data_IF_023983434338
#
_entry.id   IF_023983434338
#
_cell.length_a   1.000
_cell.length_b   1.000
_cell.length_c   1.000
_cell.angle_alpha   90.00
_cell.angle_beta   90.00
_cell.angle_gamma   90.00
#
_symmetry.space_group_name_H-M   'P 1'
#
loop_
_entity.id
_entity.type
_entity.pdbx_description
1 polymer ?
#
# COMPACT_ATOMS: atom_id res chain seq x y z
N UNK A 1 -11.17 -8.84 6.00
CA UNK A 1 -10.13 -7.71 5.82
C UNK A 1 -9.78 -8.28 4.08
N UNK A 2 -9.79 -7.58 3.41
CA UNK A 2 -9.46 -8.32 1.85
C UNK A 2 -7.63 -7.27 1.51
N UNK A 3 -7.14 -8.14 0.83
CA UNK A 3 -5.84 -8.17 0.59
C UNK A 3 -5.62 -7.87 -0.71
N UNK A 4 -4.82 -7.14 -1.02
CA UNK A 4 -4.41 -6.84 -2.42
C UNK A 4 -2.65 -6.64 -2.82
N UNK A 5 -2.01 -7.85 -3.39
CA UNK A 5 -2.22 -8.73 -3.97
C UNK A 5 -2.72 -9.57 -2.62
N UNK A 6 -3.72 -10.32 -3.29
CA UNK A 6 -4.39 -11.19 -2.10
C UNK A 6 -3.34 -11.82 -1.15
N UNK A 7 -3.53 -12.95 -0.12
CA UNK A 7 -2.79 -13.93 0.68
C UNK A 7 -2.53 -15.07 -0.41
N UNK A 8 -1.17 -15.66 -1.07
CA UNK A 8 -1.15 -16.95 -1.63
C UNK A 8 -0.53 -15.95 -3.08
N UNK A 9 -1.48 -15.47 -3.43
CA UNK A 9 -1.82 -14.76 -5.15
C UNK A 9 -0.32 -14.74 -5.82
N UNK A 10 -0.21 -14.51 -7.05
CA UNK A 10 0.89 -14.63 -8.10
C UNK A 10 0.11 -13.28 -8.35
N UNK A 11 1.05 -12.01 -8.73
CA UNK A 11 0.46 -10.93 -9.42
C UNK A 11 1.53 -10.34 -10.48
N UNK A 12 1.13 -10.25 -11.79
CA UNK A 12 1.84 -9.65 -12.70
C UNK A 12 2.56 -8.03 -13.07
N UNK A 13 2.04 -7.82 -11.99
CA UNK A 13 2.35 -6.16 -11.48
C UNK A 13 3.07 -5.88 -11.00
N UNK A 14 4.58 -5.14 -11.64
CA UNK A 14 5.58 -5.62 -10.51
C UNK A 14 5.93 -3.98 -10.14
N UNK A 15 5.75 -2.80 -10.82
CA UNK A 15 6.08 -1.38 -10.57
C UNK A 15 4.68 -0.68 -11.19
N UNK A 16 4.63 0.39 -10.82
CA UNK A 16 3.78 1.54 -10.62
C UNK A 16 4.61 3.00 -11.46
N UNK A 17 4.21 2.59 -13.09
CA UNK A 17 4.89 3.72 -13.86
C UNK A 17 3.83 5.13 -14.12
N UNK A 18 2.45 4.27 -14.25
CA UNK A 18 1.45 5.59 -14.23
C UNK A 18 0.87 6.40 -13.35
N UNK A 19 0.74 7.70 -14.15
CA UNK A 19 0.38 8.83 -13.44
C UNK A 19 -1.31 8.61 -12.98
N UNK A 20 -1.70 8.84 -11.77
CA UNK A 20 -2.98 8.82 -11.57
C UNK A 20 -3.12 9.60 -10.44
N UNK A 21 -4.89 9.94 -10.72
CA UNK A 21 -5.21 11.01 -9.58
C UNK A 21 -6.65 10.32 -8.96
N UNK A 22 -5.88 10.56 -7.46
CA UNK A 22 -5.32 11.22 -6.96
C UNK A 22 -4.00 10.50 -6.92
N UNK A 23 -2.56 10.83 -6.89
CA UNK A 23 -1.72 10.82 -6.99
C UNK A 23 -1.40 9.53 -5.68
N UNK A 24 -1.05 8.11 -5.59
CA UNK A 24 -0.35 7.84 -4.47
C UNK A 24 1.04 7.96 -4.06
N UNK A 25 1.96 8.36 -5.05
CA UNK A 25 3.39 8.63 -4.73
C UNK A 25 3.56 10.15 -3.72
N UNK A 26 2.31 11.03 -3.91
CA UNK A 26 2.33 12.47 -3.82
C UNK A 26 2.39 12.55 -1.91
N UNK A 27 2.28 10.96 -1.22
CA UNK A 27 1.84 10.86 0.24
C UNK A 27 3.32 10.43 0.70
N UNK A 28 4.04 9.92 -0.61
CA UNK A 28 5.54 9.32 0.02
C UNK A 28 6.88 10.23 -0.42
N UNK A 29 7.18 11.26 0.04
CA UNK A 29 8.04 12.05 0.56
C UNK A 29 9.14 11.49 -0.28
N UNK A 30 9.90 11.99 -1.04
CA UNK A 30 11.49 11.49 -1.85
C UNK A 30 10.88 10.09 -2.71
N UNK A 31 10.01 9.79 -2.81
CA UNK A 31 9.71 9.00 -4.05
C UNK A 31 9.52 9.55 -5.63
N UNK A 32 10.21 8.27 -6.20
CA UNK A 32 10.10 8.84 -7.83
C UNK A 32 9.28 7.93 -8.48
N UNK A 33 8.74 7.41 -9.74
CA UNK A 33 8.59 6.23 -10.61
C UNK A 33 9.58 6.41 -11.20
N UNK A 34 9.72 4.74 -11.25
CA UNK A 34 8.55 3.59 -11.02
C UNK A 34 8.79 2.91 -9.70
N UNK A 35 7.81 3.39 -9.15
CA UNK A 35 7.82 2.78 -7.77
C UNK A 35 7.38 0.93 -7.71
N UNK A 36 7.09 0.19 -6.83
CA UNK A 36 6.33 -0.74 -7.18
C UNK A 36 4.88 -0.35 -6.56
N UNK A 37 3.94 -1.64 -7.65
CA UNK A 37 2.65 -0.80 -7.44
C UNK A 37 1.62 -0.72 -5.75
N UNK A 38 0.71 -0.27 -5.78
CA UNK A 38 0.60 -0.39 -4.47
C UNK A 38 -0.44 -1.55 -3.65
N UNK A 39 0.28 -1.84 -2.40
CA UNK A 39 0.08 -3.17 -1.72
C UNK A 39 -1.45 -2.42 -0.90
N UNK A 40 -2.38 -3.41 -0.74
CA UNK A 40 -3.52 -2.59 -0.01
C UNK A 40 -4.23 -4.14 1.32
N UNK A 41 -4.22 -3.28 2.12
CA UNK A 41 -5.57 -3.56 3.13
C UNK A 41 -6.41 -2.84 3.12
N UNK A 42 -7.45 -3.71 2.79
CA UNK A 42 -9.39 -3.01 3.19
C UNK A 42 -9.74 -3.36 4.88
N UNK A 43 -10.15 -2.86 5.60
CA UNK A 43 -10.94 -3.15 6.53
C UNK A 43 -11.75 -3.27 6.52
N UNK A 44 -12.70 -2.73 6.06
CA UNK A 44 -14.36 -2.57 6.40
C UNK A 44 -15.07 -2.14 5.17
N UNK A 45 -15.82 -1.37 5.24
CA UNK A 45 -17.14 -0.49 4.43
C UNK A 45 -16.96 0.76 4.70
N UNK A 46 -16.15 1.95 5.70
CA UNK A 46 -16.36 2.74 6.23
C UNK A 46 -16.58 3.11 7.41
N UNK A 47 -16.61 2.47 7.98
CA UNK A 47 -17.48 2.30 9.54
C UNK A 47 -15.80 2.64 10.63
N UNK A 48 -15.13 2.60 9.87
CA UNK A 48 -13.76 2.43 10.54
C UNK A 48 -12.67 3.21 10.31
N UNK A 49 -12.11 3.95 10.68
CA UNK A 49 -10.69 4.85 10.58
C UNK A 49 -9.58 3.79 10.84
N UNK A 50 -8.61 3.50 10.27
CA UNK A 50 -7.34 3.09 10.03
C UNK A 50 -6.15 3.81 10.71
N UNK A 51 -5.38 3.42 11.49
CA UNK A 51 -4.88 3.85 12.58
C UNK A 51 -3.62 2.91 12.47
N UNK A 52 -2.46 3.03 11.80
CA UNK A 52 -0.98 1.61 11.68
C UNK A 52 -0.12 2.56 12.81
N UNK A 53 -0.02 2.04 13.46
CA UNK A 53 1.20 1.59 14.20
C UNK A 53 2.65 1.17 13.81
N UNK A 54 2.54 0.18 13.06
CA UNK A 54 3.85 -0.17 12.45
C UNK A 54 3.66 -1.07 10.82
N UNK A 55 4.62 -1.26 10.42
CA UNK A 55 4.61 -2.02 9.21
C UNK A 55 6.13 -2.68 8.72
N UNK A 56 5.97 -4.12 8.43
CA UNK A 56 6.95 -4.17 7.26
C UNK A 56 7.06 -5.00 6.03
N UNK A 57 7.51 -4.78 5.07
CA UNK A 57 8.03 -5.13 3.75
C UNK A 57 9.07 -5.99 3.53
N UNK A 58 8.67 -7.35 3.16
CA UNK A 58 9.80 -7.93 3.09
C UNK A 58 10.15 -8.84 2.02
N UNK A 59 11.27 -9.14 1.27
CA UNK A 59 11.87 -9.94 0.36
C UNK A 59 11.98 -11.15 1.03
N UNK A 60 12.06 -12.58 0.96
CA UNK A 60 12.53 -13.24 2.09
C UNK A 60 13.28 -12.58 3.85
N UNK A 61 14.33 -12.56 4.22
CA UNK A 61 15.34 -11.69 5.24
C UNK A 61 15.40 -10.66 4.89
N UNK A 62 15.17 -10.18 3.83
CA UNK A 62 15.39 -8.61 3.35
C UNK A 62 14.11 -7.68 3.69
N UNK A 63 14.71 -6.82 4.74
CA UNK A 63 13.45 -5.74 5.07
C UNK A 63 13.75 -4.23 3.93
N UNK A 64 12.52 -4.42 2.83
CA UNK A 64 12.17 -3.60 1.64
C UNK A 64 11.82 -2.11 2.35
N UNK A 65 12.22 -0.87 1.54
CA UNK A 65 11.94 0.60 1.70
C UNK A 65 10.29 0.41 1.57
N UNK A 66 9.12 0.61 2.54
CA UNK A 66 7.90 1.40 1.51
C UNK A 66 7.42 2.31 2.57
N UNK A 67 6.27 3.13 1.99
CA UNK A 67 5.60 4.30 2.39
C UNK A 67 3.89 3.45 2.59
N UNK A 68 3.40 4.16 3.75
CA UNK A 68 2.18 3.71 4.40
C UNK A 68 1.27 4.70 4.90
N UNK A 69 -0.12 4.99 3.79
CA UNK A 69 -0.65 5.88 4.74
C UNK A 69 -2.35 5.38 4.66
N UNK A 70 -2.99 6.17 5.00
CA UNK A 70 -4.80 6.26 5.38
C UNK A 70 -5.83 7.27 4.80
N UNK A 71 -6.57 6.74 4.91
CA UNK A 71 -7.37 8.22 5.19
C UNK A 71 -7.01 9.59 5.56
N UNK A 72 -6.66 9.64 7.13
CA UNK A 72 -5.87 10.96 7.58
C UNK A 72 -4.65 10.87 7.57
N UNK A 73 -3.75 10.32 6.66
CA UNK A 73 -2.41 10.08 6.60
C UNK A 73 -1.83 10.59 5.15
N UNK A 74 -3.07 10.42 4.02
CA UNK A 74 -2.77 10.55 2.67
C UNK A 74 -2.16 11.99 2.69
N UNK A 75 -1.35 12.73 2.24
CA UNK A 75 -0.94 13.71 1.36
C UNK A 75 -0.77 14.25 0.34
N UNK A 76 -1.04 15.13 -0.56
CA UNK A 76 -1.23 15.64 -1.84
C UNK A 76 -0.61 17.11 -1.71
N UNK A 77 -0.06 17.75 -2.57
CA UNK A 77 -0.61 18.84 -2.86
C UNK A 77 -1.35 19.93 -3.09
N UNK A 78 -2.40 19.16 -3.84
CA UNK A 78 -3.64 20.19 -4.43
C UNK A 78 -4.66 19.27 -3.35
N UNK A 79 -4.90 20.31 -2.55
CA UNK A 79 -6.21 20.22 -1.60
C UNK A 79 -7.19 19.27 -2.29
N UNK A 80 -7.63 19.42 -3.29
CA UNK A 80 -8.79 18.82 -3.83
C UNK A 80 -8.51 17.17 -4.12
N UNK A 81 -7.61 17.00 -4.73
CA UNK A 81 -6.75 15.90 -4.48
C UNK A 81 -6.68 14.83 -3.51
N UNK A 82 -6.04 15.95 -2.33
CA UNK A 82 -5.73 15.24 -1.31
C UNK A 82 -7.10 14.76 -0.38
N UNK A 83 -8.60 15.36 -0.68
CA UNK A 83 -10.00 15.47 -0.47
C UNK A 83 -10.14 13.94 -0.81
N UNK A 84 -10.12 14.03 -2.05
CA UNK A 84 -10.82 13.01 -2.67
C UNK A 84 -9.93 11.75 -2.33
N UNK A 85 -8.65 11.33 -2.45
CA UNK A 85 -8.01 10.45 -1.66
C UNK A 85 -8.13 10.17 -0.85
N UNK A 86 -8.36 10.81 0.38
CA UNK A 86 -8.88 10.38 1.74
C UNK A 86 -10.36 9.65 1.55
N UNK A 87 -10.99 10.91 0.76
CA UNK A 87 -12.56 9.88 0.81
C UNK A 87 -12.41 8.57 0.11
N UNK A 88 -11.92 8.54 -0.74
CA UNK A 88 -11.62 6.71 -1.77
C UNK A 88 -10.79 6.06 -0.85
N UNK A 89 -9.87 6.52 -0.04
CA UNK A 89 -9.68 5.43 1.08
C UNK A 89 -10.42 5.16 2.04
N UNK A 90 -10.99 6.23 2.55
CA UNK A 90 -12.39 5.81 3.84
C UNK A 90 -13.47 5.05 3.47
N UNK A 91 -13.64 4.80 1.59
CA UNK A 91 -14.86 4.63 1.58
C UNK A 91 -14.70 2.80 1.80
N UNK A 92 -13.75 2.31 2.16
CA UNK A 92 -13.05 0.96 2.14
C UNK A 92 -12.22 0.75 3.36
N UNK A 93 -12.41 1.79 4.15
CA UNK A 93 -10.93 1.74 5.66
C UNK A 93 -9.68 1.13 4.94
N UNK A 94 -9.37 1.38 4.03
CA UNK A 94 -8.18 1.53 3.41
C UNK A 94 -6.80 1.97 4.29
N UNK A 95 -6.23 0.67 3.70
CA UNK A 95 -4.20 1.52 4.02
C UNK A 95 -3.46 0.75 3.00
N UNK A 96 -2.76 1.69 2.33
CA UNK A 96 -1.83 1.32 1.39
C UNK A 96 -0.68 1.66 1.99
N UNK A 97 0.11 0.39 1.10
CA UNK A 97 1.60 0.59 1.17
C UNK A 97 1.91 0.20 -0.31
N UNK A 98 3.03 1.62 -0.43
CA UNK A 98 3.44 2.29 -1.54
C UNK A 98 5.23 1.22 -1.19
N UNK A 99 5.87 0.60 -2.03
CA UNK A 99 7.13 0.03 -2.08
C UNK A 99 7.71 0.53 -2.79
N UNK A 100 9.21 1.67 -2.25
CA UNK A 100 10.06 2.75 -3.02
C UNK A 100 10.34 1.84 -4.33
N UNK A 101 10.75 0.66 -4.33
CA UNK A 101 11.17 0.20 -5.94
C UNK A 101 10.30 -0.43 -6.71
N UNK A 102 10.35 -1.24 -7.69
CA UNK A 102 9.47 -2.12 -8.07
C UNK A 102 9.97 -3.06 -7.82
N UNK A 103 8.74 -4.28 -8.28
CA UNK A 103 9.33 -5.59 -7.58
C UNK A 103 10.42 -6.50 -8.47
N UNK A 104 10.71 -7.30 -7.89
CA UNK A 104 12.00 -8.00 -8.36
C UNK A 104 10.91 -9.43 -9.16
N UNK A 105 10.16 -10.15 -10.56
CA UNK A 105 9.80 -10.93 -10.82
C UNK A 105 10.38 -12.48 -10.23
N UNK A 106 9.88 -13.39 -9.98
CA UNK A 106 9.45 -14.25 -9.64
C UNK A 106 9.62 -14.43 -7.79
N UNK A 107 9.55 -13.05 -7.05
CA UNK A 107 10.45 -12.84 -6.22
C UNK A 107 9.00 -13.04 -5.41
N UNK A 108 8.80 -14.10 -3.95
CA UNK A 108 8.06 -13.74 -2.94
C UNK A 108 8.36 -12.91 -2.01
N UNK A 109 6.98 -11.91 -1.39
CA UNK A 109 6.94 -10.89 -0.76
C UNK A 109 6.00 -11.18 0.80
N UNK A 110 6.53 -10.65 1.71
CA UNK A 110 5.54 -10.68 3.02
C UNK A 110 5.58 -9.14 3.35
N UNK A 111 4.04 -9.02 3.54
CA UNK A 111 3.85 -7.67 3.85
C UNK A 111 3.01 -8.00 5.78
N UNK A 112 3.36 -6.82 6.18
CA UNK A 112 2.96 -7.08 7.56
C UNK A 112 2.67 -5.52 8.21
N UNK A 113 1.13 -5.01 8.35
CA UNK A 113 0.72 -4.04 9.26
C UNK A 113 0.15 -4.24 10.60
N UNK A 114 0.63 -3.76 11.29
CA UNK A 114 -0.41 -3.35 12.97
C UNK A 114 -1.26 -1.86 12.81
N UNK A 115 -2.66 -2.73 12.47
CA UNK A 115 -3.00 -1.26 12.62
C UNK A 115 -4.71 -1.38 14.08
N UNK A 116 -5.12 -0.76 14.42
CA UNK A 116 -6.06 -0.50 15.32
C UNK A 116 -5.23 -1.81 16.62
N UNK A 117 -4.48 -1.97 16.69
CA UNK A 117 -3.94 -2.72 17.50
C UNK A 117 -3.99 -4.34 17.09
N UNK A 118 -4.61 -4.67 16.03
CA UNK A 118 -4.74 -6.04 15.44
C UNK A 118 -3.19 -5.52 14.55
N UNK A 119 -2.75 -7.07 14.42
CA UNK A 119 -2.08 -7.39 13.48
C UNK A 119 -2.39 -8.51 11.87
N UNK A 120 -1.74 -7.92 10.96
CA UNK A 120 -2.38 -8.22 9.55
C UNK A 120 -1.08 -8.47 8.76
N UNK A 121 -0.97 -10.10 8.48
CA UNK A 121 0.43 -10.66 7.98
C UNK A 121 -0.21 -11.38 7.20
N UNK A 122 0.73 -11.08 5.54
CA UNK A 122 0.30 -12.01 4.25
C UNK A 122 0.84 -12.18 3.62
N UNK A 123 0.93 -12.91 2.53
CA UNK A 123 2.42 -12.54 1.33
C UNK A 123 1.60 -13.16 0.25
N UNK A 124 2.39 -12.74 -0.98
CA UNK A 124 2.13 -12.65 -2.49
C UNK A 124 3.08 -13.11 -3.16
N UNK A 125 3.48 -13.25 -4.36
CA UNK A 125 4.91 -13.60 -5.34
C UNK A 125 4.18 -13.04 -6.52
N UNK A 126 5.18 -12.62 -7.62
CA UNK A 126 4.83 -11.86 -8.56
C UNK A 126 5.14 -12.98 -9.51
N UNK A 127 5.16 -13.09 -11.01
CA UNK A 127 5.21 -13.54 -12.25
C UNK A 127 6.45 -13.57 -12.67
N UNK A 128 6.60 -14.59 -13.28
CA UNK A 128 8.32 -14.42 -13.98
C UNK A 128 8.54 -14.15 -14.71
#
# INVERSE_FOLDING_TARGET
PIYFPGDGSVTPIVRHSLYEWPDPVDSCSGYTRPTGPPIILQLGDGALTPSVSSYTFMAGDRRLAACVFTETSYTNPDPYAQSNGRYLLGAQDAIVMLPRSPLEAGQAYTVTIIANGQTYSWSFSTAD
#
